data_IF_984786451058
#
_entry.id   IF_984786451058
#
_cell.length_a   1.000
_cell.length_b   1.000
_cell.length_c   1.000
_cell.angle_alpha   90.00
_cell.angle_beta   90.00
_cell.angle_gamma   90.00
#
_symmetry.space_group_name_H-M   'P 1'
#
loop_
_entity.id
_entity.type
_entity.pdbx_description
1 polymer ?
#
# COMPACT_ATOMS: atom_id res chain seq x y z
N UNK A 1 22.53 -71.78 -10.98
CA UNK A 1 21.76 -72.72 -10.20
C UNK A 1 20.51 -72.04 -9.84
N UNK A 2 19.83 -72.92 -11.16
CA UNK A 2 18.84 -73.99 -11.60
C UNK A 2 17.69 -73.80 -10.57
N UNK A 3 15.78 -73.82 -10.64
CA UNK A 3 15.72 -73.53 -11.90
C UNK A 3 13.57 -74.28 -12.00
N UNK A 4 13.32 -73.87 -12.52
CA UNK A 4 12.57 -74.28 -13.35
C UNK A 4 11.05 -74.72 -11.97
N UNK A 5 9.98 -74.82 -12.23
CA UNK A 5 8.98 -74.62 -13.67
C UNK A 5 7.70 -74.76 -13.35
N UNK A 6 7.04 -73.72 -14.22
CA UNK A 6 6.07 -74.26 -15.03
C UNK A 6 4.46 -74.94 -14.70
N UNK A 7 3.23 -74.88 -14.97
CA UNK A 7 2.05 -75.17 -15.96
C UNK A 7 0.98 -75.28 -14.82
N UNK A 8 0.13 -74.41 -15.48
CA UNK A 8 -1.54 -75.01 -16.02
C UNK A 8 -2.00 -75.51 -15.87
N UNK A 9 -3.90 -75.19 -15.41
CA UNK A 9 -4.96 -75.81 -15.96
C UNK A 9 -6.10 -75.36 -15.24
N UNK A 10 -6.75 -74.21 -15.44
CA UNK A 10 -7.71 -74.57 -17.01
C UNK A 10 -9.31 -75.49 -16.74
N UNK A 11 -9.97 -74.43 -16.46
CA UNK A 11 -11.26 -75.01 -16.88
C UNK A 11 -12.77 -75.78 -16.47
N UNK A 12 -13.53 -74.88 -15.47
CA UNK A 12 -14.97 -75.70 -16.64
C UNK A 12 -15.94 -74.92 -15.19
N UNK A 13 -16.59 -74.30 -16.54
CA UNK A 13 -18.22 -73.88 -16.46
C UNK A 13 -19.20 -74.61 -15.24
N UNK A 14 -20.13 -74.04 -15.03
CA UNK A 14 -21.53 -74.79 -14.60
C UNK A 14 -22.49 -73.28 -14.13
N UNK A 15 -23.18 -72.98 -15.12
CA UNK A 15 -24.38 -72.24 -14.61
C UNK A 15 -25.31 -72.90 -13.46
N UNK A 16 -25.74 -71.60 -12.77
CA UNK A 16 -27.22 -71.70 -12.53
C UNK A 16 -27.51 -70.74 -12.24
N UNK A 17 -28.84 -69.91 -12.40
CA UNK A 17 -29.68 -69.08 -12.36
C UNK A 17 -30.30 -69.07 -10.80
N UNK A 18 -30.71 -67.61 -10.50
CA UNK A 18 -31.44 -67.83 -9.43
C UNK A 18 -31.70 -66.06 -9.62
N UNK A 19 -32.84 -65.45 -9.58
CA UNK A 19 -33.69 -64.35 -9.41
C UNK A 19 -33.21 -63.44 -7.94
N UNK A 20 -33.09 -62.04 -8.40
CA UNK A 20 -34.14 -61.17 -7.62
C UNK A 20 -33.62 -60.42 -6.29
N UNK A 21 -33.47 -59.73 -6.30
CA UNK A 21 -33.50 -58.52 -5.17
C UNK A 21 -32.90 -57.27 -5.77
N UNK A 22 -33.76 -56.03 -6.96
CA UNK A 22 -33.62 -55.07 -6.75
C UNK A 22 -33.21 -54.20 -5.45
N UNK A 23 -32.36 -54.10 -4.97
CA UNK A 23 -32.02 -53.01 -3.53
C UNK A 23 -31.62 -51.59 -4.53
N UNK A 24 -32.41 -50.76 -4.91
CA UNK A 24 -32.09 -49.02 -4.74
C UNK A 24 -31.08 -48.85 -3.74
N UNK A 25 -29.98 -48.63 -3.69
CA UNK A 25 -29.12 -47.53 -3.05
C UNK A 25 -29.07 -46.24 -3.36
N UNK A 26 -29.76 -45.51 -3.24
CA UNK A 26 -29.97 -43.78 -3.59
C UNK A 26 -28.77 -43.62 -2.67
N UNK A 27 -27.43 -43.73 -4.01
CA UNK A 27 -26.13 -42.80 -3.72
C UNK A 27 -26.34 -41.18 -3.65
N UNK A 28 -26.78 -40.91 -2.71
CA UNK A 28 -26.64 -39.55 -2.26
C UNK A 28 -25.52 -38.89 -2.41
N UNK A 29 -25.14 -38.10 -3.61
CA UNK A 29 -23.79 -38.09 -3.73
C UNK A 29 -23.53 -36.51 -3.29
N UNK A 30 -23.48 -36.59 -1.88
CA UNK A 30 -22.90 -34.90 -1.64
C UNK A 30 -21.66 -34.51 -2.09
N UNK A 31 -21.81 -33.89 -3.72
CA UNK A 31 -20.81 -33.24 -3.79
C UNK A 31 -20.58 -32.36 -2.88
N UNK A 32 -19.67 -32.73 -2.32
CA UNK A 32 -18.46 -31.74 -1.67
C UNK A 32 -18.12 -30.32 -2.69
N UNK A 33 -18.55 -29.58 -2.84
CA UNK A 33 -18.21 -28.61 -3.53
C UNK A 33 -17.05 -27.89 -2.67
N UNK A 34 -16.00 -28.23 -3.14
CA UNK A 34 -14.62 -27.77 -2.85
C UNK A 34 -14.49 -26.20 -2.72
N UNK A 35 -15.41 -25.73 -2.11
CA UNK A 35 -15.46 -23.64 -2.49
C UNK A 35 -13.98 -23.16 -1.86
N UNK A 36 -13.07 -23.66 -2.90
CA UNK A 36 -11.72 -23.14 -3.19
C UNK A 36 -11.82 -22.00 -2.97
N UNK A 37 -11.80 -20.77 -1.85
CA UNK A 37 -11.64 -20.08 -1.73
C UNK A 37 -12.83 -18.39 -1.36
N UNK A 38 -13.96 -19.34 -1.36
CA UNK A 38 -15.08 -18.45 -0.96
C UNK A 38 -15.34 -17.68 0.49
N UNK A 39 -14.19 -18.57 1.02
CA UNK A 39 -14.52 -17.99 2.10
C UNK A 39 -12.93 -17.37 3.03
N UNK A 40 -12.26 -17.11 2.00
CA UNK A 40 -11.48 -15.86 2.03
C UNK A 40 -11.66 -14.83 1.05
N UNK A 41 -11.00 -13.77 1.10
CA UNK A 41 -10.73 -12.39 0.78
C UNK A 41 -8.77 -11.51 0.62
N UNK A 42 -8.40 -12.00 -0.32
CA UNK A 42 -7.02 -11.47 -0.65
C UNK A 42 -6.55 -10.30 -1.03
N UNK A 43 -6.34 -9.60 0.23
CA UNK A 43 -6.07 -7.86 -0.11
C UNK A 43 -4.91 -7.41 -0.46
N UNK A 44 -4.91 -7.08 -1.51
CA UNK A 44 -3.50 -6.50 -1.86
C UNK A 44 -3.05 -5.26 -1.25
N UNK A 45 -1.79 -5.13 -0.70
CA UNK A 45 -1.52 -4.25 -0.12
C UNK A 45 0.13 -3.62 -0.08
N UNK A 46 0.36 -2.27 0.13
CA UNK A 46 1.75 -2.32 0.16
C UNK A 46 2.55 -2.61 1.74
N UNK A 47 3.59 -2.52 1.35
CA UNK A 47 4.30 -3.46 2.19
C UNK A 47 4.01 -3.19 4.17
N UNK A 48 4.10 -1.60 4.06
CA UNK A 48 4.04 -1.01 5.41
C UNK A 48 1.93 -1.09 5.98
N UNK A 49 1.66 -2.03 5.78
CA UNK A 49 0.09 -2.13 5.88
C UNK A 49 -0.08 -2.68 7.36
N UNK A 50 -0.55 -1.92 8.22
CA UNK A 50 -0.87 -2.50 9.46
C UNK A 50 -2.04 -2.78 10.06
N UNK A 51 -2.70 -3.57 10.78
CA UNK A 51 -3.65 -3.31 10.99
C UNK A 51 -3.78 -4.31 12.56
N UNK A 52 -4.27 -3.90 13.79
CA UNK A 52 -4.45 -4.43 14.85
C UNK A 52 -5.12 -6.11 14.88
N UNK A 53 -4.86 -6.93 15.02
CA UNK A 53 -5.42 -8.23 14.88
C UNK A 53 -6.58 -8.59 15.15
N UNK A 54 -7.23 -7.94 16.17
CA UNK A 54 -8.42 -7.84 16.72
C UNK A 54 -9.68 -7.33 15.69
N UNK A 55 -9.43 -6.45 15.10
CA UNK A 55 -10.01 -6.08 13.56
C UNK A 55 -10.01 -6.57 12.45
N UNK A 56 -9.14 -7.83 12.18
CA UNK A 56 -9.21 -8.60 11.37
C UNK A 56 -10.19 -9.98 11.60
N UNK A 57 -9.69 -10.43 12.95
CA UNK A 57 -10.71 -11.18 13.98
C UNK A 57 -11.98 -10.70 13.74
N UNK A 58 -12.43 -9.43 14.15
CA UNK A 58 -13.84 -8.71 13.56
C UNK A 58 -14.26 -8.68 12.35
N UNK A 59 -13.79 -8.70 11.26
CA UNK A 59 -13.63 -9.02 9.79
C UNK A 59 -14.66 -10.22 9.83
N UNK A 60 -13.65 -11.31 10.33
CA UNK A 60 -14.06 -12.69 10.00
C UNK A 60 -15.95 -13.21 10.92
N UNK A 61 -15.79 -12.44 12.30
CA UNK A 61 -16.66 -12.79 13.02
C UNK A 61 -18.15 -12.50 12.36
N UNK A 62 -17.75 -10.59 11.51
CA UNK A 62 -18.86 -10.24 10.92
C UNK A 62 -19.55 -10.79 9.50
N UNK A 63 -18.48 -11.41 8.75
CA UNK A 63 -18.81 -11.41 7.46
C UNK A 63 -18.63 -13.05 6.93
N UNK A 64 -18.29 -13.54 8.15
CA UNK A 64 -17.71 -15.28 7.69
C UNK A 64 -16.55 -15.65 7.06
N UNK A 65 -15.75 -14.29 6.83
CA UNK A 65 -14.73 -14.47 5.58
C UNK A 65 -13.57 -14.23 5.97
N UNK A 66 -12.17 -14.91 5.71
CA UNK A 66 -10.70 -14.69 6.57
C UNK A 66 -10.38 -12.99 5.49
N UNK A 67 -9.65 -12.86 6.02
CA UNK A 67 -9.00 -11.21 5.52
C UNK A 67 -7.80 -11.67 5.19
N UNK A 68 -6.85 -12.26 4.26
CA UNK A 68 -5.52 -12.29 3.86
C UNK A 68 -4.86 -11.22 3.25
N UNK A 69 -4.05 -10.75 4.30
CA UNK A 69 -3.35 -9.47 3.36
C UNK A 69 -2.26 -9.97 2.78
N UNK A 70 -2.30 -9.63 1.65
CA UNK A 70 -0.98 -10.50 0.40
C UNK A 70 0.13 -8.55 0.08
N UNK A 71 0.65 -8.59 0.90
CA UNK A 71 1.74 -7.79 0.68
C UNK A 71 2.88 -7.54 -0.40
N UNK A 72 2.83 -6.54 -1.77
CA UNK A 72 3.45 -6.41 -2.83
C UNK A 72 4.02 -5.75 -3.45
N UNK A 73 5.35 -5.04 -2.36
CA UNK A 73 6.07 -4.07 -2.43
C UNK A 73 5.43 -2.55 -1.81
N UNK A 74 6.43 -1.38 -2.33
CA UNK A 74 5.72 -0.40 -2.21
C UNK A 74 4.44 0.12 -2.98
N UNK A 75 4.08 1.10 -2.37
CA UNK A 75 2.53 1.54 -3.87
C UNK A 75 2.70 1.29 -5.12
N UNK A 76 4.03 2.36 -5.78
CA UNK A 76 4.68 1.98 -7.15
C UNK A 76 4.35 0.58 -7.77
N UNK A 77 5.18 -0.22 -7.14
CA UNK A 77 4.95 -1.88 -7.30
C UNK A 77 3.64 -2.00 -7.14
N UNK A 78 2.62 -2.37 -6.03
CA UNK A 78 1.78 -2.60 -6.21
C UNK A 78 0.60 -1.89 -7.14
N UNK A 79 0.64 -0.85 -7.78
CA UNK A 79 0.20 -0.10 -8.95
C UNK A 79 0.31 -1.08 -9.88
N UNK A 80 1.77 -1.33 -9.96
CA UNK A 80 2.36 -2.12 -11.35
C UNK A 80 1.21 -3.24 -11.39
N UNK A 81 1.50 -4.30 -10.32
CA UNK A 81 0.83 -5.71 -10.03
C UNK A 81 -0.41 -5.37 -10.87
N UNK A 82 -1.28 -4.78 -9.95
CA UNK A 82 -2.34 -4.45 -10.76
C UNK A 82 -2.72 -4.08 -12.14
N UNK A 83 -2.19 -3.12 -12.40
CA UNK A 83 -2.06 -2.70 -13.76
C UNK A 83 -1.54 -3.37 -14.73
N UNK A 84 -1.14 -4.33 -14.57
CA UNK A 84 -0.41 -5.77 -15.48
C UNK A 84 -1.22 -6.91 -15.11
N UNK A 85 -2.09 -7.09 -14.58
CA UNK A 85 -3.15 -8.13 -14.43
C UNK A 85 -4.73 -7.79 -14.37
N UNK A 86 -5.06 -7.02 -15.61
CA UNK A 86 -6.57 -6.98 -15.62
C UNK A 86 -7.30 -8.06 -15.98
N UNK A 87 -8.33 -8.69 -14.81
CA UNK A 87 -9.37 -9.45 -15.33
C UNK A 87 -8.65 -11.49 -15.18
N UNK A 88 -7.77 -10.88 -14.56
CA UNK A 88 -6.60 -11.81 -13.97
C UNK A 88 -5.72 -11.63 -12.63
N UNK A 89 -6.34 -11.06 -11.78
CA UNK A 89 -5.52 -10.21 -10.64
C UNK A 89 -5.20 -11.41 -9.67
N UNK A 90 -4.31 -10.63 -8.79
CA UNK A 90 -3.48 -12.09 -7.81
C UNK A 90 -4.18 -12.00 -6.34
N UNK A 91 -5.12 -11.05 -6.34
CA UNK A 91 -6.18 -10.76 -5.17
C UNK A 91 -7.78 -10.67 -5.13
N UNK A 92 -8.57 -9.96 -4.65
CA UNK A 92 -9.86 -9.85 -4.68
C UNK A 92 -10.25 -8.68 -4.57
N UNK A 93 -9.37 -7.80 -3.16
CA UNK A 93 -9.10 -6.27 -3.42
C UNK A 93 -7.52 -5.74 -3.54
N UNK A 94 -7.36 -4.27 -3.75
CA UNK A 94 -6.13 -3.68 -3.12
C UNK A 94 -6.43 -2.79 -2.08
N UNK A 95 -5.38 -2.49 -1.62
CA UNK A 95 -5.17 -0.95 -0.81
C UNK A 95 -3.86 -0.62 -0.67
N UNK A 96 -3.82 0.60 -0.73
CA UNK A 96 -2.47 1.42 -0.75
C UNK A 96 -1.98 2.05 -1.95
N UNK A 97 -3.05 1.89 -3.34
CA UNK A 97 -2.26 2.39 -4.11
C UNK A 97 -2.89 4.25 -4.27
N UNK A 98 -2.47 5.28 -3.93
CA UNK A 98 -2.67 6.22 -4.09
C UNK A 98 -2.87 7.42 -5.03
N UNK A 99 -3.08 8.77 -4.81
CA UNK A 99 -3.32 9.31 -5.60
C UNK A 99 -2.01 9.83 -6.85
N UNK A 100 -1.07 9.09 -6.52
CA UNK A 100 -0.17 9.67 -7.66
C UNK A 100 -0.03 8.57 -8.42
N UNK A 101 -0.27 7.26 -7.97
CA UNK A 101 -0.25 6.31 -9.13
C UNK A 101 -2.01 5.14 -9.50
N UNK A 102 -2.85 6.20 -9.09
CA UNK A 102 -3.95 6.09 -9.31
C UNK A 102 -4.34 5.81 -10.85
N UNK A 103 -4.02 6.74 -11.56
CA UNK A 103 -4.67 6.82 -12.97
C UNK A 103 -4.06 5.20 -13.79
N UNK A 104 -2.79 5.28 -13.09
CA UNK A 104 -2.43 3.72 -13.90
C UNK A 104 -3.50 2.49 -13.82
N UNK A 105 -3.35 2.10 -13.36
CA UNK A 105 -5.23 0.52 -12.92
C UNK A 105 -6.29 1.25 -13.24
N UNK A 106 -6.50 2.01 -13.07
CA UNK A 106 -7.96 3.09 -14.15
C UNK A 106 -8.04 2.65 -15.40
N UNK A 107 -6.69 3.04 -15.86
CA UNK A 107 -6.37 3.55 -17.46
C UNK A 107 -6.44 1.96 -17.83
N UNK A 108 -5.63 0.85 -16.47
CA UNK A 108 -5.64 -0.48 -17.44
C UNK A 108 -7.21 -1.13 -17.29
N UNK A 109 -8.21 -0.50 -16.83
CA UNK A 109 -9.13 -1.30 -16.21
C UNK A 109 -9.37 -2.21 -15.85
N UNK A 110 -8.31 -2.00 -14.84
CA UNK A 110 -7.97 -3.29 -13.64
C UNK A 110 -8.65 -3.41 -12.62
N UNK A 111 -9.98 -2.33 -12.07
CA UNK A 111 -10.68 -2.11 -11.11
C UNK A 111 -12.02 -2.55 -11.40
N UNK A 112 -12.80 -3.00 -10.58
CA UNK A 112 -14.46 -3.83 -10.57
C UNK A 112 -15.27 -1.98 -10.07
N UNK A 113 -16.08 -1.25 -10.53
CA UNK A 113 -16.78 -0.19 -9.82
C UNK A 113 -17.37 -0.65 -8.45
N UNK A 114 -17.13 0.05 -7.69
CA UNK A 114 -17.75 -0.15 -6.39
C UNK A 114 -17.71 1.11 -5.37
N UNK A 115 -18.89 1.56 -5.43
CA UNK A 115 -19.24 2.86 -4.11
C UNK A 115 -19.47 2.06 -2.93
N UNK A 116 -18.76 1.85 -2.00
CA UNK A 116 -19.09 1.73 -0.48
C UNK A 116 -20.18 3.07 0.20
N UNK A 117 -21.32 2.66 0.76
CA UNK A 117 -21.90 3.22 1.47
C UNK A 117 -21.76 4.20 2.91
N UNK A 118 -20.44 3.96 2.99
CA UNK A 118 -19.51 4.48 4.06
C UNK A 118 -18.92 5.81 3.76
N UNK A 119 -18.94 5.66 2.35
CA UNK A 119 -17.73 6.58 1.44
C UNK A 119 -18.68 8.50 1.80
N UNK A 120 -19.54 8.56 1.92
CA UNK A 120 -20.31 9.44 2.33
C UNK A 120 -20.15 10.15 3.61
N UNK A 121 -19.42 9.25 4.28
CA UNK A 121 -18.74 9.84 5.58
C UNK A 121 -17.46 10.53 5.77
N UNK A 122 -17.33 10.97 4.63
CA UNK A 122 -15.71 11.83 4.52
C UNK A 122 -14.94 11.36 3.32
N UNK A 123 -14.74 9.79 2.84
CA UNK A 123 -14.18 9.28 1.64
C UNK A 123 -14.45 10.02 0.43
N UNK A 124 -15.83 10.42 -0.02
CA UNK A 124 -16.27 11.04 -1.19
C UNK A 124 -15.44 12.30 -1.76
N UNK A 125 -14.86 13.27 -0.60
CA UNK A 125 -13.93 14.41 -0.34
C UNK A 125 -12.66 14.05 -1.53
N UNK A 126 -12.41 12.93 -1.31
CA UNK A 126 -10.88 12.26 -1.70
C UNK A 126 -11.01 12.03 -2.89
N UNK A 127 -12.13 11.41 -3.54
CA UNK A 127 -12.47 10.53 -4.55
C UNK A 127 -11.72 11.38 -6.23
N UNK A 128 -11.09 10.03 -6.38
CA UNK A 128 -10.31 10.59 -8.26
C UNK A 128 -11.55 11.42 -9.13
N UNK A 129 -11.27 12.09 -9.57
CA UNK A 129 -12.12 12.97 -10.35
C UNK A 129 -12.50 12.19 -11.71
N UNK A 130 -13.75 12.17 -12.14
CA UNK A 130 -14.13 11.16 -13.32
C UNK A 130 -14.00 9.92 -12.85
N UNK A 131 -13.50 9.43 -12.21
CA UNK A 131 -13.39 8.14 -11.84
C UNK A 131 -14.39 7.65 -10.54
N UNK A 132 -15.63 7.57 -10.21
CA UNK A 132 -16.10 7.37 -9.45
C UNK A 132 -16.44 5.61 -8.87
N UNK A 133 -16.18 5.23 -7.69
CA UNK A 133 -16.40 3.93 -7.44
C UNK A 133 -14.79 3.38 -7.89
N UNK A 134 -13.95 3.14 -8.74
CA UNK A 134 -13.15 2.37 -8.84
C UNK A 134 -12.27 2.62 -7.57
N UNK A 135 -12.26 3.83 -6.94
CA UNK A 135 -10.92 3.77 -5.75
C UNK A 135 -11.74 4.35 -5.25
N UNK A 136 -11.82 4.12 -3.76
CA UNK A 136 -11.98 4.87 -2.31
C UNK A 136 -11.34 4.95 -1.99
N UNK A 137 -10.93 6.48 -1.45
CA UNK A 137 -10.23 6.96 -0.27
C UNK A 137 -10.61 6.41 1.36
N UNK A 138 -9.80 6.09 1.75
CA UNK A 138 -9.23 5.31 3.23
C UNK A 138 -8.59 6.20 3.95
N UNK A 139 -7.56 6.62 3.50
CA UNK A 139 -7.12 7.53 4.47
C UNK A 139 -6.04 8.86 4.06
N UNK A 140 -5.70 9.63 4.38
CA UNK A 140 -4.89 10.72 3.89
C UNK A 140 -3.40 10.70 4.61
N UNK A 141 -2.18 11.40 4.15
CA UNK A 141 -1.40 11.54 4.51
C UNK A 141 -0.49 12.61 3.91
N UNK A 142 0.50 13.59 4.65
CA UNK A 142 0.88 14.74 4.13
C UNK A 142 2.82 14.16 3.89
N UNK A 143 3.04 14.13 2.40
CA UNK A 143 4.40 13.67 2.49
C UNK A 143 5.57 14.96 3.07
N UNK A 144 6.27 14.47 3.76
CA UNK A 144 7.24 15.68 3.83
C UNK A 144 8.59 15.20 4.68
N UNK A 145 9.24 15.99 4.66
CA UNK A 145 10.97 15.22 5.28
C UNK A 145 10.36 15.19 6.54
N UNK A 146 11.34 14.80 7.34
CA UNK A 146 11.26 14.35 8.50
C UNK A 146 13.06 14.52 9.23
N UNK A 147 13.19 14.84 9.98
CA UNK A 147 14.39 15.69 10.83
C UNK A 147 14.47 14.73 12.19
N UNK A 148 15.24 14.38 12.65
CA UNK A 148 16.10 13.68 13.99
C UNK A 148 16.63 14.10 14.87
N UNK A 149 15.80 15.23 15.77
CA UNK A 149 16.27 16.35 16.59
C UNK A 149 17.39 15.94 17.30
N UNK A 150 16.99 14.52 18.29
CA UNK A 150 17.78 13.95 18.65
C UNK A 150 19.71 13.65 18.32
N UNK A 151 19.47 13.23 17.12
CA UNK A 151 21.06 13.59 16.19
C UNK A 151 21.04 14.83 16.12
N UNK A 152 21.09 15.44 15.49
CA UNK A 152 21.57 17.15 15.52
C UNK A 152 21.83 17.95 16.60
N UNK A 153 21.25 17.35 17.71
CA UNK A 153 21.09 18.14 19.21
C UNK A 153 23.12 17.52 19.69
N UNK A 154 23.16 15.82 19.06
CA UNK A 154 24.27 15.40 19.99
C UNK A 154 25.60 15.64 18.78
N UNK A 155 24.98 16.37 17.68
CA UNK A 155 26.50 16.62 16.66
C UNK A 155 26.51 17.88 17.14
N UNK A 156 26.02 18.49 17.43
CA UNK A 156 26.13 20.41 17.94
C UNK A 156 26.30 21.25 16.38
N UNK A 157 24.71 20.30 15.71
CA UNK A 157 24.81 20.82 13.94
C UNK A 157 23.01 21.28 14.65
N UNK A 158 22.77 22.41 13.78
CA UNK A 158 21.22 23.14 13.61
C UNK A 158 20.83 21.99 12.49
N UNK A 159 19.30 21.51 12.80
CA UNK A 159 18.84 21.15 11.84
C UNK A 159 18.33 21.98 10.69
N UNK A 160 17.77 21.08 9.84
CA UNK A 160 16.97 21.86 8.49
C UNK A 160 15.94 22.44 8.76
N UNK A 161 15.61 23.60 8.72
CA UNK A 161 13.58 23.86 8.78
C UNK A 161 13.30 23.97 7.20
N UNK A 162 14.28 24.03 6.44
CA UNK A 162 13.45 23.72 4.77
C UNK A 162 14.02 22.84 3.98
N UNK A 163 12.88 22.43 3.07
CA UNK A 163 13.63 21.30 1.86
C UNK A 163 15.43 22.20 0.93
N UNK A 164 15.02 23.69 1.25
CA UNK A 164 16.26 24.59 0.70
C UNK A 164 16.98 24.05 1.46
N UNK A 165 17.82 23.84 2.57
CA UNK A 165 18.32 23.78 3.74
C UNK A 165 19.52 22.39 2.93
N UNK A 166 18.33 21.72 2.89
CA UNK A 166 19.28 20.08 1.92
C UNK A 166 20.43 20.02 1.58
N UNK A 167 20.25 21.07 0.45
CA UNK A 167 21.04 20.96 -0.51
C UNK A 167 22.75 21.68 0.05
N UNK A 168 22.41 22.57 0.98
CA UNK A 168 23.46 22.98 1.96
C UNK A 168 24.44 22.44 2.05
N UNK A 169 25.79 22.55 2.29
CA UNK A 169 27.38 21.53 2.50
C UNK A 169 27.17 20.74 3.73
N UNK A 170 26.42 21.90 5.04
CA UNK A 170 26.65 21.59 6.08
C UNK A 170 25.78 20.21 6.40
N UNK A 171 24.52 19.54 5.61
CA UNK A 171 24.12 18.78 5.70
C UNK A 171 24.30 17.26 4.28
N UNK A 172 25.71 17.37 4.32
CA UNK A 172 26.17 16.29 2.92
C UNK A 172 26.01 14.88 3.51
N UNK A 173 25.85 14.09 2.99
CA UNK A 173 25.97 12.59 3.54
C UNK A 173 24.07 12.56 4.52
N UNK A 174 23.50 13.79 4.73
CA UNK A 174 22.66 13.05 5.92
C UNK A 174 21.05 12.92 5.90
N UNK A 175 20.87 12.65 4.04
CA UNK A 175 19.58 12.56 3.48
C UNK A 175 19.33 11.29 2.84
N UNK A 176 18.34 10.49 3.25
CA UNK A 176 17.73 9.39 2.54
C UNK A 176 16.34 9.75 2.18
N UNK A 177 16.30 9.37 0.54
CA UNK A 177 15.18 9.51 -0.17
C UNK A 177 14.37 7.86 -0.62
N UNK A 178 13.25 7.59 -1.29
CA UNK A 178 12.65 6.69 -1.69
C UNK A 178 12.85 6.93 -3.58
N UNK A 179 13.02 6.00 -4.15
CA UNK A 179 13.19 6.36 -5.91
C UNK A 179 11.62 6.25 -5.67
N UNK A 180 11.20 7.42 -6.71
CA UNK A 180 9.76 7.88 -7.19
C UNK A 180 9.17 6.65 -7.70
N UNK A 181 10.11 6.26 -8.62
CA UNK A 181 9.03 4.93 -9.82
C UNK A 181 8.59 4.14 -8.96
N UNK A 182 8.99 3.28 -7.79
CA UNK A 182 8.43 2.33 -6.67
C UNK A 182 7.52 2.79 -5.26
N UNK A 183 7.81 4.10 -4.75
CA UNK A 183 7.48 4.68 -3.60
C UNK A 183 6.37 5.74 -3.92
N UNK A 184 5.46 5.94 -2.90
CA UNK A 184 4.47 6.99 -2.83
C UNK A 184 5.30 7.88 -2.36
N UNK A 185 5.40 8.30 -0.53
CA UNK A 185 6.48 9.11 -0.36
C UNK A 185 7.90 9.71 -1.17
N UNK A 186 8.44 8.55 -1.92
CA UNK A 186 9.53 8.93 -2.84
C UNK A 186 8.60 10.05 -4.23
N UNK A 187 7.67 9.66 -4.84
CA UNK A 187 6.49 10.12 -5.74
C UNK A 187 6.27 11.30 -5.21
N UNK A 188 5.77 11.39 -3.95
CA UNK A 188 5.04 12.81 -3.41
C UNK A 188 6.33 13.83 -3.13
N UNK A 189 7.86 13.34 -2.61
CA UNK A 189 8.28 14.10 -2.59
C UNK A 189 9.14 15.12 -4.01
N UNK A 190 8.82 14.03 -4.53
CA UNK A 190 9.62 14.90 -6.49
C UNK A 190 8.24 15.45 -6.82
N UNK A 191 6.76 15.26 -6.67
CA UNK A 191 5.72 16.04 -6.86
C UNK A 191 5.79 17.41 -6.37
N UNK A 192 6.33 17.25 -5.01
CA UNK A 192 6.36 18.32 -3.87
C UNK A 192 7.66 19.36 -4.30
N UNK A 193 8.65 19.15 -5.03
CA UNK A 193 9.73 19.96 -5.40
C UNK A 193 9.24 19.95 -6.84
N UNK A 194 8.41 19.87 -7.69
CA UNK A 194 7.72 20.20 -9.18
C UNK A 194 7.09 21.53 -8.58
N UNK A 195 6.58 21.18 -7.19
CA UNK A 195 5.27 21.95 -7.35
C UNK A 195 5.64 23.43 -7.00
N UNK A 196 7.18 23.27 -5.96
CA UNK A 196 7.99 24.03 -5.30
C UNK A 196 8.90 25.16 -6.05
N UNK A 197 9.55 24.07 -7.10
CA UNK A 197 11.07 25.05 -7.93
C UNK A 197 9.89 24.90 -9.74
N UNK A 198 9.20 24.13 -9.86
CA UNK A 198 8.83 23.84 -11.80
C UNK A 198 9.55 23.55 -12.61
N UNK A 199 9.92 24.08 -13.77
CA UNK A 199 10.92 23.94 -14.66
C UNK A 199 12.30 23.75 -13.43
N UNK A 200 12.69 24.47 -12.37
CA UNK A 200 13.84 24.65 -11.73
C UNK A 200 14.23 23.24 -11.13
N UNK A 201 13.32 22.50 -10.95
CA UNK A 201 13.19 21.22 -9.99
C UNK A 201 14.53 20.05 -10.47
N UNK A 202 14.71 19.94 -11.21
CA UNK A 202 16.28 19.12 -12.00
C UNK A 202 17.52 19.61 -11.75
N UNK A 203 17.48 20.60 -11.66
CA UNK A 203 18.63 21.68 -10.64
C UNK A 203 18.89 21.27 -9.47
N UNK A 204 17.36 21.48 -8.33
CA UNK A 204 17.85 20.90 -7.43
C UNK A 204 17.83 20.03 -6.81
N UNK A 205 17.51 18.41 -7.43
CA UNK A 205 17.48 17.65 -7.79
C UNK A 205 19.36 16.94 -8.00
N UNK A 206 20.00 17.71 -8.59
CA UNK A 206 21.04 17.55 -8.98
C UNK A 206 22.11 17.98 -7.76
N UNK A 207 21.65 19.19 -7.38
CA UNK A 207 22.40 19.71 -5.79
C UNK A 207 22.29 18.53 -4.89
N UNK A 208 20.76 18.02 -4.52
CA UNK A 208 20.30 16.99 -3.60
C UNK A 208 21.38 15.80 -3.41
N UNK A 209 21.51 15.27 -5.17
CA UNK A 209 22.38 14.39 -5.17
C UNK A 209 23.90 14.57 -4.92
N UNK A 210 24.05 15.46 -5.19
CA UNK A 210 25.51 16.16 -5.77
C UNK A 210 26.10 16.03 -4.07
N UNK A 211 25.14 16.63 -2.98
CA UNK A 211 25.25 16.77 -2.21
C UNK A 211 25.19 15.69 -0.83
N UNK A 212 24.85 14.27 -1.79
CA UNK A 212 25.10 12.42 -0.91
C UNK A 212 23.88 12.05 -0.99
N UNK A 213 22.49 12.55 -1.01
CA UNK A 213 21.78 12.00 -0.97
C UNK A 213 21.50 10.88 -1.74
N UNK A 214 21.10 9.72 -0.16
CA UNK A 214 20.85 8.36 -0.34
C UNK A 214 20.00 7.91 -0.85
N UNK A 215 19.35 7.12 -2.27
CA UNK A 215 18.34 6.84 -2.26
C UNK A 215 18.11 5.35 -2.06
N UNK A 216 16.85 4.95 -1.66
CA UNK A 216 16.29 3.57 -1.85
C UNK A 216 15.20 3.05 -2.22
N UNK A 217 14.80 1.52 -2.37
CA UNK A 217 13.14 1.04 -2.67
C UNK A 217 12.40 1.85 -2.39
N UNK A 218 11.98 2.01 -1.54
CA UNK A 218 10.76 2.38 -0.38
C UNK A 218 11.10 2.74 0.97
N UNK A 219 9.47 3.07 1.49
CA UNK A 219 9.36 3.49 2.94
C UNK A 219 10.27 3.01 3.44
N UNK A 220 9.44 1.40 4.39
CA UNK A 220 9.68 0.61 5.13
C UNK A 220 11.80 0.28 5.00
N UNK A 221 12.67 0.53 3.94
CA UNK A 221 13.91 0.98 4.07
C UNK A 221 14.23 1.89 4.35
N UNK A 222 14.03 3.12 4.02
CA UNK A 222 14.59 4.79 4.34
C UNK A 222 14.04 5.23 5.83
N UNK A 223 12.53 4.81 6.56
CA UNK A 223 12.15 4.82 7.49
C UNK A 223 12.92 3.80 9.01
N UNK A 224 12.48 2.33 8.63
CA UNK A 224 12.70 1.44 9.24
C UNK A 224 14.38 1.18 9.71
N UNK A 225 15.15 1.58 8.47
CA UNK A 225 16.11 0.87 8.49
C UNK A 225 17.43 1.87 8.42
N UNK A 226 17.36 2.86 7.52
CA UNK A 226 18.12 3.98 7.23
C UNK A 226 18.27 5.04 7.95
N UNK A 227 17.15 5.87 8.44
CA UNK A 227 16.66 7.03 9.13
C UNK A 227 17.49 6.49 10.49
N UNK A 228 17.85 7.79 11.21
CA UNK A 228 18.94 7.29 12.54
C UNK A 228 17.59 6.79 13.83
N UNK A 229 16.63 7.68 13.94
CA UNK A 229 15.67 7.48 14.66
C UNK A 229 14.79 6.50 14.18
N UNK A 230 14.48 5.76 13.03
CA UNK A 230 14.03 4.24 12.98
C UNK A 230 14.22 3.01 13.85
N UNK A 231 13.72 2.40 13.65
CA UNK A 231 13.98 1.21 14.43
C UNK A 231 15.25 0.73 14.08
N UNK A 232 16.15 0.46 13.10
CA UNK A 232 17.25 -0.03 12.45
C UNK A 232 18.39 0.63 13.20
N UNK A 233 18.21 2.01 13.96
CA UNK A 233 18.87 3.13 14.31
C UNK A 233 20.30 3.13 12.87
N UNK A 234 19.52 3.93 11.87
CA UNK A 234 20.43 4.08 10.64
C UNK A 234 21.43 4.97 11.04
N UNK A 235 21.89 5.82 9.59
CA UNK A 235 23.08 6.71 9.78
C UNK A 235 22.54 7.91 9.17
N UNK A 236 20.95 8.16 8.63
CA UNK A 236 20.71 9.38 7.62
C UNK A 236 19.68 10.23 8.88
N UNK A 237 19.89 11.29 9.15
CA UNK A 237 18.76 11.75 10.37
C UNK A 237 18.09 12.27 9.72
N UNK A 238 17.76 12.90 8.21
CA UNK A 238 16.97 13.10 7.54
C UNK A 238 16.20 12.32 6.85
N UNK A 239 14.85 12.31 6.30
CA UNK A 239 14.14 11.19 5.61
C UNK A 239 13.37 11.99 5.26
N UNK A 240 12.66 11.22 3.64
CA UNK A 240 11.22 11.26 3.44
C UNK A 240 10.14 10.72 3.93
N UNK A 241 9.22 11.06 4.14
CA UNK A 241 8.00 10.22 5.68
C UNK A 241 6.81 11.23 5.61
N UNK A 242 6.12 11.86 6.20
CA UNK A 242 4.87 11.76 6.77
C UNK A 242 5.13 12.84 8.14
N UNK A 243 4.01 14.10 8.06
CA UNK A 243 4.07 15.11 8.81
C UNK A 243 3.92 14.48 10.04
N UNK A 244 2.80 13.16 9.67
CA UNK A 244 2.45 12.81 11.20
C UNK A 244 3.44 11.52 11.81
N UNK A 245 4.76 11.43 10.98
CA UNK A 245 5.45 10.41 11.68
C UNK A 245 6.33 10.95 13.19
N UNK A 246 5.84 12.20 13.25
CA UNK A 246 6.58 12.42 14.78
C UNK A 246 5.82 11.93 16.01
N UNK A 247 4.24 11.46 15.57
CA UNK A 247 3.88 11.36 16.12
C UNK A 247 3.96 9.82 16.78
N UNK A 248 4.67 9.05 16.13
CA UNK A 248 5.45 7.55 16.21
C UNK A 248 6.74 7.68 16.37
N UNK A 249 7.31 8.93 16.39
CA UNK A 249 8.43 8.80 16.78
C UNK A 249 9.01 9.94 17.11
N UNK A 250 8.61 9.64 18.64
CA UNK A 250 9.13 11.00 19.73
C UNK A 250 10.70 11.19 19.40
N UNK A 251 11.04 12.68 19.53
CA UNK A 251 12.17 13.66 19.06
C UNK A 251 12.80 13.71 17.60
N UNK A 252 11.90 13.48 16.95
CA UNK A 252 11.45 14.16 15.48
C UNK A 252 10.58 15.11 15.40
N UNK A 253 11.06 15.95 14.25
CA UNK A 253 9.74 16.59 13.62
C UNK A 253 9.79 16.55 12.48
N UNK A 254 9.03 17.57 11.46
CA UNK A 254 8.54 17.17 10.02
C UNK A 254 8.71 18.51 9.90
N UNK A 255 9.59 19.17 8.44
CA UNK A 255 9.68 20.07 7.54
C UNK A 255 8.15 20.38 7.12
N UNK A 256 7.33 21.46 7.10
CA UNK A 256 6.26 21.58 6.69
C UNK A 256 5.95 22.64 5.51
N UNK A 257 7.01 23.32 5.31
CA UNK A 257 7.07 24.23 4.25
C UNK A 257 6.93 23.66 2.59
N UNK A 258 6.89 22.55 2.73
CA UNK A 258 6.83 21.48 1.23
C UNK A 258 6.51 20.14 1.17
N UNK A 259 4.95 20.01 1.74
CA UNK A 259 4.16 18.51 2.25
C UNK A 259 3.75 18.22 0.76
N UNK A 260 3.59 17.47 0.22
CA UNK A 260 2.43 16.82 -0.76
C UNK A 260 1.27 16.05 -0.16
N UNK A 261 0.48 16.15 -0.81
CA UNK A 261 -1.44 15.71 -0.15
C UNK A 261 -1.30 14.28 -1.00
N UNK A 262 -0.85 13.35 -0.39
CA UNK A 262 -1.28 11.87 -0.48
C UNK A 262 -2.44 11.11 0.41
N UNK A 263 -3.63 10.73 -0.85
CA UNK A 263 -4.73 10.21 -0.40
C UNK A 263 -4.60 8.68 -0.79
N UNK A 264 -4.63 7.55 0.16
CA UNK A 264 -4.55 6.04 0.02
C UNK A 264 -5.80 5.29 -0.49
N UNK A 265 -5.87 4.59 -1.56
CA UNK A 265 -7.43 4.51 -2.01
C UNK A 265 -7.17 2.63 -2.16
N UNK A 266 -8.87 2.34 -1.41
CA UNK A 266 -8.98 0.74 -1.56
C UNK A 266 -9.40 0.81 -2.58
N UNK A 267 -9.42 -0.42 -3.62
CA UNK A 267 -10.59 -0.64 -4.91
C UNK A 267 -10.88 -2.30 -5.10
N UNK A 268 -12.06 -2.67 -5.73
CA UNK A 268 -12.20 -4.18 -5.91
C UNK A 268 -11.69 -4.29 -7.29
N UNK A 269 -10.66 -5.46 -7.05
CA UNK A 269 -10.00 -6.05 -8.79
C UNK A 269 -10.92 -6.48 -9.74
N UNK A 270 -10.99 -6.29 -10.59
CA UNK A 270 -11.12 -7.13 -11.73
C UNK A 270 -11.30 -7.89 -12.24
N UNK A 271 -12.14 -9.47 -12.34
CA UNK A 271 -11.93 -10.23 -11.96
C UNK A 271 -11.37 -10.89 -10.86
N UNK A 272 -11.85 -10.72 -10.02
CA UNK A 272 -11.49 -11.26 -8.08
C UNK A 272 -12.31 -12.39 -8.07
N UNK A 273 -11.92 -13.64 -7.91
CA UNK A 273 -12.65 -14.79 -7.06
C UNK A 273 -13.71 -14.36 -6.69
N UNK A 274 -13.37 -13.50 -5.66
CA UNK A 274 -14.37 -13.02 -4.16
C UNK A 274 -14.72 -11.42 -4.38
N UNK A 275 -15.40 -11.53 -5.48
CA UNK A 275 -16.15 -9.82 -5.42
C UNK A 275 -16.73 -9.33 -4.39
N UNK A 276 -17.74 -10.11 -4.18
CA UNK A 276 -18.97 -9.55 -2.54
C UNK A 276 -17.79 -9.46 -1.16
N UNK A 277 -16.93 -10.77 -1.66
CA UNK A 277 -15.89 -10.53 -0.42
C UNK A 277 -14.73 -9.11 -0.35
N UNK A 278 -14.74 -9.09 -1.63
CA UNK A 278 -14.09 -7.50 -1.70
C UNK A 278 -15.04 -6.60 -1.68
N UNK A 279 -15.62 -6.45 -1.45
CA UNK A 279 -16.94 -5.22 -1.68
C UNK A 279 -16.82 -5.13 0.14
N UNK A 280 -17.12 -5.93 0.75
CA UNK A 280 -17.21 -5.95 2.15
C UNK A 280 -15.76 -5.81 2.91
N UNK A 281 -14.61 -5.99 2.43
CA UNK A 281 -13.44 -5.59 2.53
C UNK A 281 -13.02 -3.97 2.38
N UNK A 282 -13.89 -3.65 1.15
CA UNK A 282 -13.88 -2.15 1.12
C UNK A 282 -14.52 -1.25 2.05
N UNK A 283 -15.51 -1.89 2.71
CA UNK A 283 -16.81 -1.26 3.45
C UNK A 283 -16.15 -1.45 4.98
N UNK A 284 -14.99 -2.52 5.21
CA UNK A 284 -14.62 -3.02 6.25
C UNK A 284 -13.45 -1.81 6.07
N UNK A 285 -12.91 -1.23 5.43
CA UNK A 285 -11.59 0.01 5.77
C UNK A 285 -12.18 1.31 5.71
N UNK A 286 -13.55 1.49 5.51
CA UNK A 286 -14.31 2.45 5.93
C UNK A 286 -15.00 2.64 6.98
N UNK A 287 -14.91 1.79 7.93
CA UNK A 287 -15.59 1.14 9.02
C UNK A 287 -14.97 2.03 10.35
N UNK A 288 -15.84 2.93 10.69
CA UNK A 288 -15.64 3.59 12.11
C UNK A 288 -14.49 2.75 13.13
N UNK A 289 -13.99 1.44 13.65
CA UNK A 289 -13.38 0.90 14.22
C UNK A 289 -11.79 0.75 13.06
N UNK A 290 -11.91 0.73 11.99
CA UNK A 290 -11.15 0.69 11.31
C UNK A 290 -10.17 2.31 10.98
N UNK A 291 -11.03 3.17 11.22
CA UNK A 291 -10.80 4.55 11.07
C UNK A 291 -10.30 4.86 12.12
N UNK A 292 -10.87 4.52 13.46
CA UNK A 292 -10.30 5.18 14.57
C UNK A 292 -8.97 4.73 15.12
N UNK A 293 -8.94 3.35 14.43
CA UNK A 293 -7.58 2.65 14.36
C UNK A 293 -6.04 3.15 13.72
N UNK A 294 -6.82 3.92 12.35
CA UNK A 294 -5.15 4.01 11.39
C UNK A 294 -4.44 4.85 11.94
N UNK A 295 -4.79 6.09 12.94
CA UNK A 295 -3.37 6.75 13.43
C UNK A 295 -2.80 6.17 14.31
N UNK A 296 -3.14 5.15 14.79
CA UNK A 296 -2.06 4.49 15.91
C UNK A 296 -1.82 2.93 15.10
N UNK A 297 -2.26 2.61 14.24
CA UNK A 297 -1.81 1.21 13.49
C UNK A 297 -0.79 1.69 12.23
N UNK A 298 -1.39 2.91 11.57
CA UNK A 298 -0.65 3.23 10.40
C UNK A 298 0.07 4.51 10.07
N UNK A 299 0.12 5.46 11.00
CA UNK A 299 0.11 6.29 11.52
C UNK A 299 -0.49 7.98 10.38
N UNK A 300 -1.44 7.69 9.61
CA UNK A 300 -2.33 7.78 8.53
C UNK A 300 -3.27 9.33 9.08
N UNK A 301 -4.13 10.03 8.65
CA UNK A 301 -5.37 10.84 9.08
C UNK A 301 -6.31 9.89 8.54
N UNK A 302 -7.05 9.45 9.57
CA UNK A 302 -8.60 9.01 8.49
C UNK A 302 -9.45 9.82 7.95
N UNK A 303 -10.15 9.05 6.90
CA UNK A 303 -10.75 10.26 5.71
C UNK A 303 -12.41 10.34 6.34
N UNK A 304 -12.47 9.40 7.47
CA UNK A 304 -13.72 9.85 8.22
C UNK A 304 -14.05 10.99 9.40
N UNK A 305 -14.96 11.61 8.96
CA UNK A 305 -15.26 12.57 9.53
C UNK A 305 -15.61 12.43 11.19
N UNK A 306 -14.90 13.25 12.14
CA UNK A 306 -15.55 13.28 13.38
C UNK A 306 -14.33 11.91 13.88
N UNK A 307 -13.44 11.32 13.24
CA UNK A 307 -12.66 10.79 14.26
C UNK A 307 -11.81 11.39 15.32
N UNK A 308 -11.52 11.28 16.48
CA UNK A 308 -10.76 11.99 17.42
C UNK A 308 -9.19 11.43 17.33
N UNK A 309 -8.72 12.29 16.76
CA UNK A 309 -7.13 11.94 16.74
C UNK A 309 -6.27 11.81 18.36
N UNK A 310 -5.45 11.03 18.43
CA UNK A 310 -4.57 10.95 19.83
C UNK A 310 -4.03 11.98 20.09
N UNK A 311 -4.17 12.57 21.48
CA UNK A 311 -3.35 13.73 22.05
C UNK A 311 -2.43 14.04 21.58
N UNK A 312 -1.07 13.15 21.62
CA UNK A 312 -0.45 13.13 20.90
C UNK A 312 -0.04 13.45 19.65
N UNK A 313 -0.74 13.52 19.16
CA UNK A 313 -0.96 13.95 16.87
C UNK A 313 -1.01 15.15 17.28
N UNK A 314 -2.04 15.65 17.97
CA UNK A 314 -1.92 17.14 18.24
C UNK A 314 -0.66 18.11 18.76
N UNK A 315 0.04 17.40 19.18
CA UNK A 315 1.03 18.07 20.39
C UNK A 315 2.35 17.88 18.87
N UNK A 316 2.83 16.67 18.20
CA UNK A 316 3.89 16.13 17.79
C UNK A 316 3.54 15.74 16.12
N UNK A 317 2.25 16.15 15.99
CA UNK A 317 1.70 15.66 13.97
C UNK A 317 1.03 17.00 13.69
N UNK A 318 1.42 18.54 13.74
CA UNK A 318 0.82 19.97 13.14
C UNK A 318 0.64 19.07 11.64
N UNK A 319 -0.83 19.61 11.20
CA UNK A 319 -1.04 19.28 9.78
C UNK A 319 -0.46 20.59 8.91
N UNK A 320 0.11 20.41 7.74
CA UNK A 320 0.67 21.68 7.24
C UNK A 320 -0.19 22.75 6.56
N UNK A 321 -0.09 23.89 7.00
CA UNK A 321 -0.83 24.71 6.89
C UNK A 321 -1.23 24.95 5.45
N UNK A 322 -0.34 24.36 4.20
CA UNK A 322 -0.55 24.39 2.72
C UNK A 322 0.32 22.84 1.79
N UNK A 323 -0.36 22.59 1.21
CA UNK A 323 0.30 21.01 0.63
C UNK A 323 0.34 21.30 -0.82
N UNK A 324 0.96 20.64 -1.45
CA UNK A 324 1.39 20.41 -2.92
C UNK A 324 0.24 19.47 -3.20
N UNK A 325 -0.88 19.86 -3.80
CA UNK A 325 -1.96 18.65 -5.12
C UNK A 325 -1.76 19.17 -6.47
N UNK A 326 -1.43 17.54 -6.76
CA UNK A 326 -1.92 17.49 -8.04
C UNK A 326 -2.90 16.50 -8.59
N UNK A 327 -3.58 16.72 -9.48
CA UNK A 327 -4.64 16.14 -10.20
C UNK A 327 -3.88 14.37 -10.77
N UNK A 328 -4.42 13.64 -10.51
CA UNK A 328 -4.07 11.88 -10.82
C UNK A 328 -3.36 11.69 -12.37
N UNK A 329 -4.45 12.69 -13.05
CA UNK A 329 -4.23 12.49 -14.89
C UNK A 329 -2.94 12.93 -15.04
N UNK A 330 -2.59 14.41 -14.91
CA UNK A 330 -1.94 15.11 -14.95
C UNK A 330 -1.26 14.98 -14.48
N UNK A 331 -0.61 13.74 -13.26
CA UNK A 331 0.35 13.17 -12.96
C UNK A 331 0.67 11.90 -13.88
N UNK A 332 0.37 11.76 -14.32
CA UNK A 332 -0.06 10.50 -15.11
C UNK A 332 0.83 11.00 -16.30
N UNK A 333 0.19 11.96 -16.99
CA UNK A 333 0.64 12.62 -18.06
C UNK A 333 2.17 13.01 -17.84
N UNK A 334 2.67 13.69 -16.97
CA UNK A 334 3.91 13.57 -16.94
C UNK A 334 4.78 13.11 -16.05
N UNK A 335 4.31 11.73 -15.35
CA UNK A 335 4.73 10.87 -15.05
C UNK A 335 6.35 10.17 -15.41
N UNK A 336 6.21 9.73 -17.07
CA UNK A 336 7.76 9.29 -17.50
C UNK A 336 8.50 10.65 -17.52
N UNK A 337 8.50 11.93 -17.96
CA UNK A 337 8.82 12.73 -18.60
C UNK A 337 10.11 13.24 -16.50
N UNK A 338 9.06 12.96 -15.48
CA UNK A 338 10.27 14.23 -14.25
C UNK A 338 10.76 12.44 -13.89
N UNK A 339 10.23 11.11 -14.00
CA UNK A 339 11.05 10.22 -13.87
C UNK A 339 12.30 10.01 -14.96
N UNK A 340 12.42 10.05 -15.87
CA UNK A 340 13.78 10.48 -16.35
C UNK A 340 14.39 11.73 -15.67
N UNK A 341 13.94 12.91 -15.94
CA UNK A 341 14.47 13.87 -15.55
C UNK A 341 15.73 13.14 -14.20
N UNK A 342 14.63 12.79 -13.48
CA UNK A 342 15.10 12.37 -12.02
C UNK A 342 16.58 11.47 -11.99
N UNK A 343 15.84 10.31 -13.28
CA UNK A 343 17.48 9.51 -13.11
C UNK A 343 18.40 10.29 -13.57
N UNK A 344 18.47 10.78 -14.57
CA UNK A 344 19.34 11.69 -15.67
C UNK A 344 20.51 12.48 -14.13
N UNK A 345 19.82 13.22 -13.16
CA UNK A 345 20.15 13.90 -12.15
C UNK A 345 21.04 13.15 -10.70
N UNK A 346 19.81 12.71 -10.51
CA UNK A 346 19.83 11.54 -9.08
C UNK A 346 20.61 10.41 -8.89
N UNK A 347 21.74 10.33 -9.20
CA UNK A 347 22.76 9.42 -9.18
C UNK A 347 22.37 8.34 -8.12
N UNK A 348 22.42 6.93 -8.24
CA UNK A 348 22.38 5.76 -7.39
C UNK A 348 23.37 5.16 -6.96
#
# INVERSE_FOLDING_TARGET
>A
MENRAVKRRAQTMRRILALGVVAVVAASSFACTSSDGADEVNLLTHDSFELPQKLLDKFQDDTGLKLNIVRSGDAGQLSSVVSLTPGSPKGDAVFGIDNTFAARPIDAGALEPYTSPLAKNGAAEYAVDGHPGELTAVDRGDVCVNVDEAWFDSNDLEAPNSIDDLVEPKYRDLTVLMDPATSSPGMGFLLSTVGRYGKDAPDYWRKLSGNGAQVVAGWEIAYNQVFSAGEGHGDKPIVVSYASSPAATPGTHAILDSCFAQIEYVGVLKGARNVEGAKKAVDFLLSPDVQAALPTSMYVYPVQKGVQLPFSWRQRAPAPAWTVRMDPDYINKHREEWLTQWRETVKR
#
